data_IF_865617075231
#
_entry.id   IF_865617075231
#
_cell.length_a   1.000
_cell.length_b   1.000
_cell.length_c   1.000
_cell.angle_alpha   90.00
_cell.angle_beta   90.00
_cell.angle_gamma   90.00
#
_symmetry.space_group_name_H-M   'P 1'
#
loop_
_entity.id
_entity.type
_entity.pdbx_description
1 polymer ?
#
# COMPACT_ATOMS: atom_id res chain seq x y z
N UNK A 1 55.02 11.09 15.85
CA UNK A 1 53.95 9.70 16.10
C UNK A 1 52.59 10.39 15.97
N UNK A 2 51.60 9.36 14.65
CA UNK A 2 50.39 9.57 13.99
C UNK A 2 49.23 10.11 14.75
N UNK A 3 48.80 11.50 14.28
CA UNK A 3 47.54 11.64 14.66
C UNK A 3 46.21 10.59 15.13
N UNK A 4 46.18 10.62 16.38
CA UNK A 4 44.95 9.97 16.85
C UNK A 4 43.72 9.90 15.52
N UNK A 5 42.81 8.97 14.99
CA UNK A 5 41.99 9.23 14.56
C UNK A 5 40.87 10.04 15.15
N UNK A 6 40.95 11.30 15.09
CA UNK A 6 39.90 11.62 15.20
C UNK A 6 38.54 11.44 14.36
N UNK A 7 38.06 10.56 15.02
CA UNK A 7 36.26 10.46 14.46
C UNK A 7 35.57 11.37 14.92
N UNK A 8 35.64 11.89 13.28
CA UNK A 8 35.14 13.19 12.81
C UNK A 8 33.15 12.83 13.60
N UNK A 9 33.45 14.27 14.17
CA UNK A 9 31.84 14.24 15.20
C UNK A 9 30.55 13.82 14.38
N UNK A 10 30.43 13.86 13.15
CA UNK A 10 29.79 13.87 11.95
C UNK A 10 29.90 12.26 11.67
N UNK A 11 30.99 11.30 11.24
CA UNK A 11 30.39 10.00 11.45
C UNK A 11 30.30 9.40 12.87
N UNK A 12 30.24 9.91 14.20
CA UNK A 12 29.60 9.47 15.19
C UNK A 12 28.43 9.62 15.06
N UNK A 13 27.51 10.61 14.54
CA UNK A 13 26.48 11.47 14.65
C UNK A 13 25.27 10.32 13.46
N UNK A 14 26.79 9.86 12.04
CA UNK A 14 25.42 9.19 11.21
C UNK A 14 25.67 7.36 11.90
N UNK A 15 26.67 7.29 12.38
CA UNK A 15 26.83 5.46 13.10
C UNK A 15 25.34 5.87 14.62
N UNK A 16 25.52 6.81 14.87
CA UNK A 16 24.10 6.99 16.01
C UNK A 16 22.84 6.79 14.85
N UNK A 17 22.73 7.26 14.25
CA UNK A 17 21.52 7.55 13.30
C UNK A 17 21.39 6.30 12.49
N UNK A 18 22.51 5.34 12.15
CA UNK A 18 22.38 4.12 11.29
C UNK A 18 21.82 2.78 12.47
N UNK A 19 22.66 3.29 13.78
CA UNK A 19 22.46 2.36 14.38
C UNK A 19 20.58 2.24 15.09
N UNK A 20 20.03 3.47 15.00
CA UNK A 20 18.83 3.81 15.45
C UNK A 20 17.55 3.49 14.83
N UNK A 21 17.92 3.61 13.28
CA UNK A 21 17.36 2.98 12.02
C UNK A 21 17.42 1.68 12.13
N UNK A 22 18.69 0.74 12.55
CA UNK A 22 18.37 -0.54 12.17
C UNK A 22 17.89 -1.37 13.03
N UNK A 23 17.76 -0.79 14.86
CA UNK A 23 16.96 -1.34 15.54
C UNK A 23 15.50 -0.99 15.29
N UNK A 24 14.73 -0.37 14.60
CA UNK A 24 13.33 0.15 14.40
C UNK A 24 13.03 -1.00 13.24
N UNK A 25 14.30 -1.16 12.28
CA UNK A 25 14.01 -1.96 11.07
C UNK A 25 13.82 -3.38 11.88
N UNK A 26 15.08 -3.71 12.89
CA UNK A 26 14.88 -5.11 13.28
C UNK A 26 13.64 -5.56 13.72
N UNK A 27 13.35 -4.54 14.67
CA UNK A 27 12.00 -4.85 15.43
C UNK A 27 10.64 -5.00 15.05
N UNK A 28 10.74 -3.81 13.32
CA UNK A 28 9.36 -3.90 12.43
C UNK A 28 9.86 -5.63 11.26
N UNK A 29 10.70 -6.19 11.32
CA UNK A 29 10.96 -7.53 10.48
C UNK A 29 10.62 -8.75 11.92
N UNK A 30 11.11 -8.74 12.77
CA UNK A 30 10.58 -9.22 14.01
C UNK A 30 8.91 -9.56 14.00
N UNK A 31 8.25 -8.45 14.14
CA UNK A 31 7.06 -8.20 14.49
C UNK A 31 6.26 -8.59 12.85
N UNK A 32 7.33 -8.96 11.80
CA UNK A 32 6.67 -9.31 10.61
C UNK A 32 7.20 -10.93 9.44
N UNK A 33 8.39 -11.63 10.46
CA UNK A 33 8.81 -12.54 10.35
C UNK A 33 8.00 -13.75 10.29
N UNK A 34 6.63 -13.68 10.76
CA UNK A 34 5.88 -14.83 10.71
C UNK A 34 4.39 -14.22 10.12
N UNK A 35 4.36 -13.25 9.19
CA UNK A 35 2.79 -13.03 8.95
C UNK A 35 3.22 -13.48 7.34
N UNK A 36 1.63 -13.63 7.37
CA UNK A 36 1.88 -14.63 5.74
C UNK A 36 1.54 -13.69 4.56
N UNK A 37 1.60 -12.08 4.93
CA UNK A 37 1.49 -11.15 4.03
C UNK A 37 2.85 -10.41 3.59
N UNK A 38 3.29 -9.92 2.41
CA UNK A 38 4.46 -8.83 2.19
C UNK A 38 4.28 -7.61 2.63
N UNK A 39 3.29 -7.19 2.91
CA UNK A 39 3.09 -5.85 3.47
C UNK A 39 3.54 -5.06 5.01
N UNK A 40 3.76 -4.22 5.44
CA UNK A 40 4.06 -4.14 6.63
C UNK A 40 2.75 -3.98 7.13
N UNK A 41 2.30 -4.04 8.83
CA UNK A 41 1.15 -4.62 9.32
C UNK A 41 0.15 -2.94 9.00
N UNK A 42 0.53 -1.86 8.53
CA UNK A 42 -0.26 -0.69 8.28
C UNK A 42 -0.97 -0.74 6.88
N UNK A 43 -0.13 -0.98 6.90
CA UNK A 43 -0.85 -0.80 5.04
C UNK A 43 -1.30 -2.37 4.73
N UNK A 44 -1.02 -3.01 5.52
CA UNK A 44 -2.15 -4.69 5.45
C UNK A 44 -3.24 -4.38 6.14
N UNK A 45 -3.58 -3.73 7.09
CA UNK A 45 -4.65 -2.64 7.80
C UNK A 45 -5.92 -2.08 6.95
N UNK A 46 -4.86 -1.70 6.03
CA UNK A 46 -5.56 -0.08 5.55
C UNK A 46 -6.26 -1.01 4.18
N UNK A 47 -5.51 -2.11 3.53
CA UNK A 47 -6.01 -2.84 2.59
C UNK A 47 -6.81 -3.89 2.77
N UNK A 48 -7.10 -4.53 3.93
CA UNK A 48 -7.90 -5.00 4.83
C UNK A 48 -9.43 -4.73 5.40
N UNK A 49 -9.63 -3.46 5.42
CA UNK A 49 -10.58 -1.95 5.33
C UNK A 49 -10.85 -2.05 4.10
N UNK A 50 -10.31 -1.56 3.35
CA UNK A 50 -11.12 -1.22 1.96
C UNK A 50 -11.61 -2.71 1.38
N UNK A 51 -10.87 -3.45 1.51
CA UNK A 51 -11.36 -5.22 0.90
C UNK A 51 -12.91 -5.27 1.76
N UNK A 52 -13.30 -5.41 3.52
CA UNK A 52 -14.51 -4.74 3.78
C UNK A 52 -15.49 -4.18 3.35
N UNK A 53 -15.13 -3.20 2.90
CA UNK A 53 -16.13 -2.21 2.49
C UNK A 53 -16.51 -2.16 0.82
N UNK A 54 -15.67 -3.20 0.09
CA UNK A 54 -15.96 -3.08 -0.83
C UNK A 54 -17.32 -4.11 -1.23
N UNK A 55 -17.86 -4.74 -0.34
CA UNK A 55 -18.95 -5.69 -0.54
C UNK A 55 -20.34 -4.91 -0.78
N UNK A 56 -20.32 -3.30 -0.24
CA UNK A 56 -20.91 -2.21 -0.96
C UNK A 56 -21.70 -1.96 -1.59
N UNK A 57 -20.44 -2.15 -3.25
CA UNK A 57 -20.41 -1.15 -4.28
C UNK A 57 -20.92 -2.22 -5.13
N UNK A 58 -21.54 -1.29 -5.66
CA UNK A 58 -22.33 -2.74 -7.13
C UNK A 58 -20.99 -2.12 -8.19
N UNK A 59 -20.20 -3.14 -8.47
CA UNK A 59 -19.42 -3.03 -9.74
C UNK A 59 -19.53 -3.77 -11.23
N UNK A 60 -19.67 -2.80 -12.32
CA UNK A 60 -19.41 -3.40 -13.21
C UNK A 60 -18.52 -3.33 -14.25
N UNK A 61 -18.03 -4.60 -14.85
CA UNK A 61 -17.05 -4.28 -15.86
C UNK A 61 -17.05 -3.86 -17.14
N UNK A 62 -17.27 -3.00 -18.25
CA UNK A 62 -18.12 -1.91 -19.03
C UNK A 62 -17.74 -2.27 -20.06
N UNK A 63 -16.66 -3.32 -20.37
CA UNK A 63 -16.49 -4.55 -21.61
C UNK A 63 -16.61 -5.76 -21.88
N UNK A 64 -16.19 -6.21 -20.34
CA UNK A 64 -15.87 -7.32 -20.07
C UNK A 64 -14.55 -7.54 -20.22
N UNK A 65 -14.25 -7.55 -21.21
CA UNK A 65 -12.54 -7.90 -21.99
C UNK A 65 -11.66 -6.62 -21.01
N UNK A 66 -11.96 -5.61 -20.45
CA UNK A 66 -11.31 -4.36 -20.61
C UNK A 66 -10.81 -3.75 -19.05
N UNK A 67 -9.51 -3.33 -18.80
CA UNK A 67 -9.17 -3.31 -17.14
C UNK A 67 -10.12 -1.73 -16.58
N UNK A 68 -10.96 -1.55 -17.33
CA UNK A 68 -12.33 -0.37 -16.72
C UNK A 68 -13.78 -0.93 -16.03
N UNK A 69 -13.32 -0.51 -14.84
CA UNK A 69 -14.72 -0.73 -14.19
C UNK A 69 -15.48 0.68 -13.96
N UNK A 70 -16.74 0.62 -13.81
CA UNK A 70 -17.59 0.88 -13.02
C UNK A 70 -18.18 0.84 -12.04
N UNK A 71 -18.01 1.77 -11.08
CA UNK A 71 -18.65 1.45 -9.53
C UNK A 71 -19.83 2.33 -8.96
N UNK A 72 -20.92 1.95 -8.25
CA UNK A 72 -21.88 2.18 -7.99
C UNK A 72 -21.85 2.26 -6.77
N UNK A 73 -22.02 3.26 -5.92
CA UNK A 73 -22.20 3.01 -4.51
C UNK A 73 -22.03 4.77 -3.72
N UNK A 74 -22.51 4.81 -2.54
CA UNK A 74 -22.56 5.95 -1.45
C UNK A 74 -23.04 7.26 -2.30
N UNK A 75 -23.59 7.05 -3.61
CA UNK A 75 -24.66 7.96 -4.12
C UNK A 75 -23.49 8.55 -5.31
N UNK A 76 -22.72 8.33 -5.27
CA UNK A 76 -21.48 8.72 -6.68
C UNK A 76 -21.02 7.52 -6.82
N UNK A 77 -20.66 7.77 -8.79
CA UNK A 77 -20.49 6.88 -9.62
C UNK A 77 -18.76 6.96 -9.69
N UNK A 78 -18.22 5.92 -9.49
CA UNK A 78 -16.59 6.14 -9.72
C UNK A 78 -16.20 5.34 -11.05
N UNK A 79 -14.98 5.74 -11.44
CA UNK A 79 -14.34 5.32 -12.60
C UNK A 79 -12.88 4.16 -12.46
N UNK A 80 -13.13 2.97 -12.48
CA UNK A 80 -11.31 2.46 -12.12
C UNK A 80 -10.76 1.94 -13.41
N UNK A 81 -9.42 2.57 -13.80
CA UNK A 81 -8.66 1.66 -14.65
C UNK A 81 -7.41 1.27 -13.99
N UNK A 82 -7.68 -0.20 -14.27
CA UNK A 82 -6.57 -1.14 -13.48
C UNK A 82 -5.08 -1.42 -13.94
N UNK A 83 -4.69 -0.71 -15.74
CA UNK A 83 -3.78 -0.68 -16.29
C UNK A 83 -3.09 0.50 -16.07
N UNK A 84 -4.48 1.40 -16.00
CA UNK A 84 -3.72 2.61 -15.47
C UNK A 84 -3.66 2.99 -14.27
N UNK A 85 -3.87 2.14 -13.23
CA UNK A 85 -3.48 2.38 -11.93
C UNK A 85 -4.18 3.70 -11.02
N UNK A 86 -5.79 4.00 -11.85
CA UNK A 86 -6.61 5.37 -11.56
C UNK A 86 -7.38 4.87 -10.71
N UNK A 87 -8.16 5.55 -10.26
CA UNK A 87 -9.43 6.01 -9.80
C UNK A 87 -9.89 7.42 -9.89
N UNK A 88 -11.43 7.42 -10.07
CA UNK A 88 -11.94 8.83 -10.09
C UNK A 88 -11.84 9.64 -8.84
N UNK A 89 -11.74 8.52 -8.08
CA UNK A 89 -11.94 8.74 -6.70
C UNK A 89 -11.01 9.67 -6.38
N UNK A 90 -9.92 9.55 -6.82
CA UNK A 90 -8.74 10.35 -6.31
C UNK A 90 -8.34 9.69 -4.51
N UNK A 91 -8.80 9.22 -3.94
CA UNK A 91 -8.61 8.19 -2.74
C UNK A 91 -7.23 7.35 -2.80
N UNK A 92 -6.81 7.02 -3.89
CA UNK A 92 -5.75 5.86 -3.97
C UNK A 92 -4.87 6.84 -4.33
N UNK A 93 -4.76 8.16 -5.09
CA UNK A 93 -3.56 9.03 -5.55
C UNK A 93 -2.94 9.37 -3.71
N UNK A 94 -3.29 9.60 -2.59
CA UNK A 94 -3.46 10.14 -1.20
C UNK A 94 -2.54 9.27 -0.78
N UNK A 95 -2.84 7.40 -1.01
CA UNK A 95 -1.97 6.73 0.21
C UNK A 95 -0.64 5.93 -0.59
N UNK A 96 -1.07 6.51 -1.71
CA UNK A 96 -0.37 5.14 -3.10
C UNK A 96 -0.69 4.03 -2.48
N UNK A 97 -1.91 3.33 -1.90
CA UNK A 97 -2.40 1.77 -2.07
C UNK A 97 -3.79 2.13 -2.92
N UNK A 98 -4.06 0.93 -3.59
CA UNK A 98 -5.80 0.58 -3.83
C UNK A 98 -6.50 0.97 -2.88
N UNK A 99 -7.76 1.75 -3.07
CA UNK A 99 -8.91 2.28 -2.06
C UNK A 99 -9.83 1.15 -2.35
N UNK A 100 -11.16 1.61 -1.73
CA UNK A 100 -12.27 0.40 -1.90
C UNK A 100 -12.35 -0.34 -3.09
N UNK A 101 -12.73 0.95 -3.91
CA UNK A 101 -13.06 0.95 -5.50
C UNK A 101 -12.12 0.23 -6.49
N UNK A 102 -10.77 0.41 -6.02
CA UNK A 102 -9.96 -0.34 -6.58
C UNK A 102 -9.56 -1.65 -6.45
N UNK A 103 -9.82 -2.11 -5.12
CA UNK A 103 -10.07 -3.12 -4.41
C UNK A 103 -11.42 -3.91 -5.39
N UNK A 104 -12.31 -3.61 -5.17
CA UNK A 104 -13.41 -3.69 -6.06
C UNK A 104 -13.03 -4.72 -7.32
N UNK A 105 -12.10 -3.90 -8.19
CA UNK A 105 -12.36 -4.39 -9.27
C UNK A 105 -11.28 -5.05 -9.46
N UNK A 106 -10.35 -5.25 -8.84
CA UNK A 106 -9.14 -6.39 -8.55
C UNK A 106 -9.64 -7.70 -8.06
N UNK A 107 -11.18 -7.40 -7.25
CA UNK A 107 -11.63 -8.66 -6.78
C UNK A 107 -12.17 -9.15 -7.92
N UNK A 108 -13.23 -8.08 -8.27
CA UNK A 108 -13.75 -8.84 -9.72
C UNK A 108 -13.23 -9.37 -10.90
N UNK A 109 -11.81 -8.86 -11.26
CA UNK A 109 -11.20 -9.51 -12.17
C UNK A 109 -10.43 -10.86 -11.67
N UNK A 110 -10.34 -10.89 -10.69
CA UNK A 110 -10.18 -12.51 -10.25
C UNK A 110 -10.50 -13.73 -9.98
N UNK A 111 -12.41 -13.34 -9.80
CA UNK A 111 -12.94 -13.98 -9.62
C UNK A 111 -13.29 -14.29 -10.76
N UNK A 112 -13.23 -13.85 -12.66
CA UNK A 112 -13.78 -14.05 -13.17
C UNK A 112 -12.77 -14.88 -14.30
N UNK A 113 -11.63 -15.48 -13.61
CA UNK A 113 -10.32 -16.55 -13.92
C UNK A 113 -10.61 -17.85 -13.82
#
# INVERSE_FOLDING_TARGET
>A
MLRDEREYPVAAIFNSIAHRFGEIFRKRYAEVDNSKTTFVPVAEMILRENMTEDDKLYVNNINGITDEFTMLGYGRSAKVNLSRRSCSCRKCDLVKLPGTHAMAALHLKNRDK
#
